data_IF_962072624689
#
_entry.id   IF_962072624689
#
_cell.length_a   1.000
_cell.length_b   1.000
_cell.length_c   1.000
_cell.angle_alpha   90.00
_cell.angle_beta   90.00
_cell.angle_gamma   90.00
#
_symmetry.space_group_name_H-M   'P 1'
#
loop_
_entity.id
_entity.type
_entity.pdbx_description
1 polymer ?
#
# COMPACT_ATOMS: atom_id res chain seq x y z
N UNK A 1 -10.95 -5.45 3.74
CA UNK A 1 -10.73 -4.55 5.07
C UNK A 1 -9.17 -5.23 5.92
N UNK A 2 -8.69 -4.09 5.07
CA UNK A 2 -6.81 -3.81 5.85
C UNK A 2 -6.91 -2.78 5.93
N UNK A 3 -7.99 -1.51 6.77
CA UNK A 3 -7.70 -0.45 7.08
C UNK A 3 -7.42 -0.18 8.07
N UNK A 4 -6.06 -1.10 8.93
CA UNK A 4 -5.79 -0.96 10.45
C UNK A 4 -4.59 -0.35 10.92
N UNK A 5 -3.56 -0.54 9.52
CA UNK A 5 -2.08 0.40 9.93
C UNK A 5 -1.96 1.75 9.09
N UNK A 6 -3.65 2.81 9.07
CA UNK A 6 -3.21 4.29 8.64
C UNK A 6 -3.49 5.22 9.86
N UNK A 7 -4.13 4.64 10.85
CA UNK A 7 -4.46 5.18 11.64
C UNK A 7 -3.61 6.22 13.21
N UNK A 8 -2.18 6.18 13.36
CA UNK A 8 -2.02 6.49 14.30
C UNK A 8 -0.45 7.45 14.03
N UNK A 9 -0.67 8.35 12.98
CA UNK A 9 0.23 9.59 12.50
C UNK A 9 -1.16 10.79 12.13
N UNK A 10 -1.81 10.92 12.48
CA UNK A 10 -2.57 12.59 12.86
C UNK A 10 -3.06 13.35 14.03
N UNK A 11 -1.98 13.53 14.25
CA UNK A 11 -1.44 14.53 15.93
C UNK A 11 -0.46 15.23 15.26
N UNK A 12 -0.47 16.50 14.05
CA UNK A 12 0.38 17.35 14.60
C UNK A 12 -0.11 18.46 13.43
N UNK A 13 -1.30 19.20 14.24
CA UNK A 13 -1.73 20.66 13.07
C UNK A 13 -1.66 21.70 14.18
N UNK A 14 -0.38 22.06 14.94
CA UNK A 14 -0.16 23.56 15.22
C UNK A 14 -0.41 24.55 14.81
N UNK A 15 -1.78 25.35 15.42
CA UNK A 15 -2.08 26.83 15.22
C UNK A 15 -0.70 27.31 14.50
N UNK A 16 -0.94 27.56 13.65
CA UNK A 16 0.18 28.84 12.80
C UNK A 16 0.00 29.77 11.89
N UNK A 17 0.01 30.92 11.62
CA UNK A 17 -0.54 32.18 11.24
C UNK A 17 -0.09 31.96 9.57
N UNK A 18 -0.71 32.10 8.97
CA UNK A 18 -0.56 32.33 7.77
C UNK A 18 1.05 32.86 6.99
N UNK A 19 1.66 31.52 6.49
CA UNK A 19 2.80 31.76 5.58
C UNK A 19 3.27 30.23 4.80
N UNK A 20 2.74 30.02 3.30
CA UNK A 20 3.85 29.76 2.34
C UNK A 20 2.64 28.96 1.27
N UNK A 21 2.86 28.96 0.09
CA UNK A 21 1.73 28.68 -0.73
C UNK A 21 2.52 27.64 -1.65
N UNK A 22 2.65 26.34 -0.90
CA UNK A 22 3.21 25.03 -1.70
C UNK A 22 1.47 25.03 -2.56
N UNK A 23 1.55 25.23 -3.72
CA UNK A 23 0.38 24.69 -4.83
C UNK A 23 0.25 23.45 -3.95
N UNK A 24 -0.65 22.87 -3.23
CA UNK A 24 -0.80 21.26 -2.80
C UNK A 24 -1.18 20.59 -4.27
N UNK A 25 -1.25 19.44 -4.61
CA UNK A 25 -1.06 19.37 -6.17
C UNK A 25 -2.43 18.53 -6.45
N UNK A 26 -3.46 18.51 -7.31
CA UNK A 26 -4.99 18.56 -7.03
C UNK A 26 -4.64 16.82 -6.78
N UNK A 27 -3.63 16.08 -6.95
CA UNK A 27 -3.78 14.49 -6.49
C UNK A 27 -3.63 14.82 -4.70
N UNK A 28 -3.54 15.45 -4.07
CA UNK A 28 -2.76 15.80 -2.75
C UNK A 28 -4.26 15.90 -2.04
N UNK A 29 -4.86 16.92 -2.64
CA UNK A 29 -6.42 17.43 -2.46
C UNK A 29 -7.54 16.57 -2.27
N UNK A 30 -7.43 15.67 -3.23
CA UNK A 30 -8.15 13.94 -3.35
C UNK A 30 -7.77 13.47 -2.17
N UNK A 31 -6.52 12.95 -1.91
CA UNK A 31 -6.14 12.55 -1.34
C UNK A 31 -6.50 12.74 0.11
N UNK A 32 -6.62 13.82 0.51
CA UNK A 32 -6.80 14.76 1.71
C UNK A 32 -8.84 14.59 1.66
N UNK A 33 -9.67 14.78 0.31
CA UNK A 33 -10.98 14.48 0.50
C UNK A 33 -11.10 12.81 0.70
N UNK A 34 -10.57 12.15 0.23
CA UNK A 34 -10.76 11.00 0.62
C UNK A 34 -10.46 10.09 1.73
N UNK A 35 -9.36 10.86 2.35
CA UNK A 35 -9.15 10.90 3.66
C UNK A 35 -10.36 11.09 4.78
N UNK A 36 -10.68 12.15 4.49
CA UNK A 36 -11.67 12.78 5.52
C UNK A 36 -13.12 12.09 5.45
N UNK A 37 -13.46 11.89 3.94
CA UNK A 37 -14.58 11.06 3.46
C UNK A 37 -14.75 9.32 4.42
N UNK A 38 -13.30 8.91 4.37
CA UNK A 38 -13.51 7.85 4.44
C UNK A 38 -13.45 7.72 6.89
N UNK A 39 -13.05 9.29 7.22
CA UNK A 39 -13.11 8.87 8.77
C UNK A 39 -14.69 9.24 9.19
N UNK A 40 -15.35 10.19 8.44
CA UNK A 40 -16.56 10.53 8.66
C UNK A 40 -17.88 9.20 8.45
N UNK A 41 -17.40 8.43 7.14
CA UNK A 41 -17.92 6.79 7.07
C UNK A 41 -17.90 5.70 8.04
N UNK A 42 -16.28 6.25 8.21
CA UNK A 42 -16.03 5.02 9.34
C UNK A 42 -17.22 5.43 10.86
N UNK A 43 -17.17 6.66 11.27
CA UNK A 43 -18.10 7.10 12.39
C UNK A 43 -18.95 7.09 12.53
N UNK A 44 -19.82 6.75 11.47
CA UNK A 44 -21.23 7.12 11.23
C UNK A 44 -21.54 5.45 11.09
N UNK A 45 -20.29 4.48 10.80
CA UNK A 45 -20.77 3.30 10.81
C UNK A 45 -20.25 2.31 12.67
N UNK A 46 -21.31 2.39 13.61
CA UNK A 46 -20.49 1.81 14.69
C UNK A 46 -20.38 0.76 15.29
N UNK A 47 -20.80 -0.03 14.15
CA UNK A 47 -20.26 -0.99 13.99
C UNK A 47 -18.73 -1.95 13.74
N UNK A 48 -18.64 -1.21 12.91
CA UNK A 48 -17.35 -1.28 11.92
C UNK A 48 -16.49 0.07 13.09
N UNK A 49 -16.75 0.84 13.72
CA UNK A 49 -16.23 1.64 14.73
C UNK A 49 -15.62 1.06 15.87
N UNK A 50 -16.68 0.12 16.39
CA UNK A 50 -16.42 -0.32 17.89
C UNK A 50 -15.59 -1.66 17.36
N UNK A 51 -15.41 -2.49 16.33
CA UNK A 51 -14.66 -3.53 15.83
C UNK A 51 -13.49 -3.21 15.63
N UNK A 52 -13.12 -1.70 14.98
CA UNK A 52 -11.58 -1.03 14.92
C UNK A 52 -11.08 -0.90 16.40
N UNK A 53 -12.04 -0.15 17.09
CA UNK A 53 -10.95 1.00 18.48
C UNK A 53 -11.23 -0.71 19.66
N UNK A 54 -11.58 -1.89 19.63
CA UNK A 54 -11.94 -3.08 20.08
C UNK A 54 -12.61 -2.53 21.38
N UNK A 55 -14.09 -1.71 20.77
CA UNK A 55 -15.23 -1.01 21.94
C UNK A 55 -14.55 0.18 23.05
N UNK A 56 -12.97 0.42 22.73
CA UNK A 56 -12.60 1.54 23.67
C UNK A 56 -14.05 3.07 23.39
N UNK A 57 -14.54 2.84 24.78
CA UNK A 57 -15.10 4.40 24.57
C UNK A 57 -14.42 5.68 24.49
N UNK A 58 -13.95 6.07 24.88
CA UNK A 58 -12.56 7.08 24.45
C UNK A 58 -11.64 7.05 23.01
N UNK A 59 -11.36 6.24 22.49
CA UNK A 59 -11.03 6.22 20.95
C UNK A 59 -12.62 6.16 19.88
N UNK A 60 -13.53 5.76 20.43
CA UNK A 60 -14.88 6.16 19.55
C UNK A 60 -15.32 7.49 19.86
N UNK A 61 -15.21 8.01 20.51
CA UNK A 61 -15.39 9.65 21.47
C UNK A 61 -14.64 10.28 20.21
N UNK A 62 -13.29 10.05 20.08
CA UNK A 62 -12.49 10.59 19.62
C UNK A 62 -12.26 10.70 17.97
N UNK A 63 -12.33 9.61 17.59
CA UNK A 63 -12.85 9.60 16.35
C UNK A 63 -14.07 10.44 15.76
N UNK A 64 -15.36 10.50 16.20
CA UNK A 64 -16.22 11.10 16.17
C UNK A 64 -16.37 12.52 16.42
N UNK A 65 -15.36 12.93 17.20
CA UNK A 65 -14.97 14.55 17.29
C UNK A 65 -14.00 14.46 15.97
N UNK A 66 -12.99 14.10 15.87
CA UNK A 66 -12.57 14.01 14.72
C UNK A 66 -13.36 14.11 13.31
N UNK A 67 -14.59 13.03 12.77
CA UNK A 67 -15.41 13.31 12.06
C UNK A 67 -16.07 14.36 11.79
N UNK A 68 -16.78 15.04 12.75
CA UNK A 68 -17.06 16.32 13.08
C UNK A 68 -16.42 17.74 12.72
N UNK A 69 -15.10 17.02 13.01
CA UNK A 69 -14.26 18.12 12.21
C UNK A 69 -13.59 18.14 10.72
N UNK A 70 -14.07 16.97 10.20
CA UNK A 70 -13.85 16.47 9.22
C UNK A 70 -14.86 16.81 7.97
N UNK A 71 -15.94 16.48 8.89
CA UNK A 71 -17.18 17.01 8.04
C UNK A 71 -17.12 18.61 7.23
N UNK A 72 -16.58 19.35 8.45
CA UNK A 72 -16.61 20.59 8.27
C UNK A 72 -15.79 21.25 7.32
N UNK A 73 -14.22 20.64 7.62
CA UNK A 73 -13.51 20.55 6.18
C UNK A 73 -13.69 20.29 4.94
N UNK A 74 -14.44 18.79 4.86
CA UNK A 74 -14.78 18.41 3.42
C UNK A 74 -15.96 19.16 2.75
N UNK A 75 -16.80 19.74 3.60
CA UNK A 75 -17.93 20.90 3.37
C UNK A 75 -16.86 22.02 2.18
N UNK A 76 -15.93 22.60 2.99
CA UNK A 76 -14.79 23.70 2.38
C UNK A 76 -13.97 23.12 1.12
N UNK A 77 -13.68 21.81 1.00
CA UNK A 77 -12.79 21.29 -0.19
C UNK A 77 -14.05 20.98 -1.07
N UNK A 78 -15.32 20.28 -0.80
CA UNK A 78 -15.91 20.14 -1.82
C UNK A 78 -16.67 21.20 -2.45
N UNK A 79 -16.69 22.63 -1.97
CA UNK A 79 -17.27 24.12 -2.53
C UNK A 79 -16.51 24.08 -3.87
N UNK A 80 -15.27 23.97 -4.13
CA UNK A 80 -14.72 23.87 -5.12
C UNK A 80 -14.93 22.71 -6.58
N UNK A 81 -15.94 22.78 -7.73
CA UNK A 81 -16.07 22.12 -8.12
C UNK A 81 -15.41 21.33 -8.98
N UNK A 82 -14.66 22.37 -9.79
CA UNK A 82 -13.65 21.90 -10.31
C UNK A 82 -12.44 20.64 -9.74
N UNK A 83 -12.52 21.00 -8.48
CA UNK A 83 -11.57 19.86 -7.47
C UNK A 83 -12.37 18.55 -7.69
N UNK A 84 -13.62 18.84 -7.01
CA UNK A 84 -14.84 17.35 -6.89
C UNK A 84 -14.81 16.97 -8.43
N UNK A 85 -14.83 17.25 -9.22
CA UNK A 85 -14.47 16.53 -10.43
C UNK A 85 -13.48 16.01 -10.77
N UNK A 86 -12.32 16.78 -10.65
CA UNK A 86 -10.82 16.19 -10.70
C UNK A 86 -10.57 14.57 -9.95
N UNK A 87 -11.00 15.24 -8.57
CA UNK A 87 -10.85 14.20 -7.35
C UNK A 87 -11.60 13.07 -7.55
N UNK A 88 -13.15 13.05 -8.60
CA UNK A 88 -14.05 12.01 -8.73
C UNK A 88 -12.79 10.96 -9.62
N UNK A 89 -12.22 11.07 -10.39
CA UNK A 89 -11.23 10.53 -11.84
C UNK A 89 -10.68 9.70 -10.93
N UNK A 90 -9.81 10.67 -10.20
CA UNK A 90 -8.43 10.27 -9.64
C UNK A 90 -8.62 9.00 -8.33
N UNK A 91 -10.16 9.66 -7.46
CA UNK A 91 -10.33 8.21 -7.39
C UNK A 91 -10.83 7.08 -7.34
N UNK A 92 -11.45 7.23 -8.26
CA UNK A 92 -12.33 5.81 -9.16
C UNK A 92 -10.99 5.24 -9.72
N UNK A 93 -9.60 5.82 -10.13
CA UNK A 93 -8.70 5.31 -10.85
C UNK A 93 -7.89 4.75 -9.44
N UNK A 94 -7.81 5.25 -8.10
CA UNK A 94 -7.52 4.86 -6.83
C UNK A 94 -8.46 3.20 -6.54
N UNK A 95 -9.73 3.79 -6.57
CA UNK A 95 -10.20 2.38 -5.94
C UNK A 95 -10.24 0.92 -6.79
N UNK A 96 -9.75 1.53 -7.94
CA UNK A 96 -9.35 0.41 -9.30
C UNK A 96 -8.14 0.06 -8.54
N UNK A 97 -7.00 0.72 -8.15
CA UNK A 97 -6.00 0.45 -7.24
C UNK A 97 -6.02 -0.27 -6.61
N UNK A 98 -6.51 0.35 -5.57
CA UNK A 98 -6.71 -0.75 -3.82
C UNK A 98 -7.47 -1.87 -4.42
N UNK A 99 -8.63 -2.03 -4.92
CA UNK A 99 -9.06 -3.23 -5.57
C UNK A 99 -8.29 -4.60 -5.88
N UNK A 100 -7.54 -3.72 -7.07
CA UNK A 100 -6.24 -4.72 -7.72
C UNK A 100 -5.22 -5.08 -6.64
N UNK A 101 -4.73 -4.54 -5.45
CA UNK A 101 -4.23 -4.73 -4.27
C UNK A 101 -4.81 -5.76 -3.63
N UNK A 102 -6.20 -5.51 -3.06
CA UNK A 102 -7.11 -6.39 -2.45
C UNK A 102 -7.41 -7.83 -2.87
N UNK A 103 -7.15 -8.30 -4.21
CA UNK A 103 -7.11 -9.03 -5.00
C UNK A 103 -5.88 -9.80 -4.47
N UNK A 104 -4.54 -9.18 -4.91
CA UNK A 104 -3.44 -9.91 -4.61
C UNK A 104 -3.13 -9.81 -3.14
N UNK A 105 -3.42 -9.08 -2.40
CA UNK A 105 -3.52 -9.43 -0.92
C UNK A 105 -4.09 -11.08 -0.63
N UNK A 106 -5.33 -10.91 -0.72
CA UNK A 106 -6.49 -12.17 -0.62
C UNK A 106 -5.84 -13.49 -1.17
N UNK A 107 -5.06 -13.35 -2.42
CA UNK A 107 -4.69 -14.83 -3.29
C UNK A 107 -3.11 -14.90 -2.26
N UNK A 108 -2.51 -14.27 -2.35
CA UNK A 108 -1.08 -14.34 -1.44
C UNK A 108 -1.91 -15.25 0.29
N UNK A 109 -2.85 -14.74 0.98
CA UNK A 109 -3.38 -15.06 2.32
C UNK A 109 -3.74 -15.96 1.80
N UNK A 110 -4.54 -16.85 0.86
CA UNK A 110 -4.59 -17.92 0.66
C UNK A 110 -4.16 -19.31 0.45
N UNK A 111 -2.88 -18.84 -0.47
CA UNK A 111 -2.09 -19.25 -0.64
C UNK A 111 -0.86 -19.98 0.62
N UNK A 112 -0.97 -19.06 1.28
CA UNK A 112 -0.21 -18.74 2.76
C UNK A 112 -1.03 -19.75 3.61
N UNK A 113 -2.00 -19.80 3.90
CA UNK A 113 -3.07 -20.21 4.57
C UNK A 113 -3.24 -21.88 4.14
N UNK A 114 -2.76 -22.32 3.21
CA UNK A 114 -2.76 -23.60 2.13
C UNK A 114 -1.53 -24.25 2.40
N UNK A 115 -0.25 -23.38 2.97
CA UNK A 115 0.72 -23.87 2.93
C UNK A 115 0.77 -23.68 4.80
N UNK A 116 0.71 -25.43 5.13
CA UNK A 116 0.57 -25.79 6.72
C UNK A 116 1.93 -25.54 7.14
N UNK A 117 3.56 -26.16 6.53
CA UNK A 117 4.41 -25.41 6.39
C UNK A 117 4.86 -24.06 7.68
N UNK A 118 4.24 -22.81 6.28
CA UNK A 118 4.94 -21.99 6.63
C UNK A 118 3.94 -20.83 8.13
N UNK A 119 2.75 -21.80 7.87
CA UNK A 119 1.25 -21.08 8.60
C UNK A 119 2.12 -21.76 10.08
N UNK A 120 2.72 -23.24 10.06
CA UNK A 120 3.21 -23.64 11.66
C UNK A 120 4.25 -22.86 11.79
N UNK A 121 4.94 -22.61 11.13
CA UNK A 121 6.22 -21.65 11.58
C UNK A 121 6.09 -20.06 12.00
N UNK A 122 5.17 -19.64 11.23
CA UNK A 122 4.53 -18.56 11.32
C UNK A 122 4.11 -18.09 12.60
N UNK A 123 3.05 -19.11 12.85
CA UNK A 123 2.43 -19.39 14.11
C UNK A 123 2.99 -19.79 15.47
N UNK A 124 4.36 -19.84 15.52
CA UNK A 124 5.03 -20.93 16.12
C UNK A 124 4.39 -22.02 16.44
N UNK A 125 3.79 -22.64 15.55
CA UNK A 125 3.05 -24.10 15.61
C UNK A 125 1.77 -23.68 17.09
N UNK A 126 0.91 -22.33 17.25
CA UNK A 126 0.07 -22.55 17.57
C UNK A 126 -1.27 -22.75 17.11
N UNK A 127 -1.69 -23.83 17.71
CA UNK A 127 -2.96 -24.17 17.20
C UNK A 127 -4.55 -23.58 17.29
N UNK A 128 -4.32 -22.95 17.87
CA UNK A 128 -5.39 -21.53 18.58
C UNK A 128 -5.08 -20.30 16.84
N UNK A 129 -3.78 -19.96 16.92
CA UNK A 129 -3.42 -19.50 15.77
C UNK A 129 -3.88 -19.13 14.55
N UNK A 130 -3.22 -21.04 14.41
CA UNK A 130 -3.68 -21.64 12.88
C UNK A 130 -5.00 -21.71 12.54
N UNK A 131 -6.06 -22.09 13.21
CA UNK A 131 -7.60 -21.96 13.46
C UNK A 131 -7.83 -20.78 13.26
N UNK A 132 -7.49 -19.61 13.60
CA UNK A 132 -7.86 -18.43 13.69
C UNK A 132 -7.50 -17.94 12.31
N UNK A 133 -6.21 -18.28 11.55
CA UNK A 133 -5.82 -18.28 10.41
C UNK A 133 -6.73 -18.78 9.24
N UNK A 134 -7.18 -20.36 9.54
CA UNK A 134 -8.12 -21.25 8.53
C UNK A 134 -9.81 -20.92 8.74
N UNK A 135 -10.04 -20.42 9.84
CA UNK A 135 -11.32 -19.54 9.58
C UNK A 135 -11.76 -18.40 8.83
N UNK A 136 -10.41 -17.70 8.63
CA UNK A 136 -10.56 -16.53 7.48
C UNK A 136 -10.47 -16.54 6.03
N UNK A 137 -9.63 -17.88 6.17
CA UNK A 137 -9.50 -18.35 4.62
C UNK A 137 -11.33 -18.22 3.62
N UNK A 138 -12.14 -18.68 4.59
CA UNK A 138 -13.66 -19.02 3.46
C UNK A 138 -13.98 -17.37 3.33
N UNK A 139 -14.10 -16.23 3.48
CA UNK A 139 -14.59 -14.78 4.10
C UNK A 139 -13.39 -14.49 2.63
N UNK A 140 -11.99 -14.45 3.01
CA UNK A 140 -11.22 -14.23 1.47
C UNK A 140 -11.34 -14.46 0.54
N UNK A 141 -11.57 -16.16 0.18
CA UNK A 141 -12.15 -16.65 -1.11
C UNK A 141 -13.27 -15.91 -1.59
N UNK A 142 -14.30 -15.78 -0.15
CA UNK A 142 -15.43 -15.11 -1.12
C UNK A 142 -15.24 -14.23 -1.32
N UNK A 143 -14.16 -12.97 -1.08
CA UNK A 143 -14.08 -11.91 -1.47
C UNK A 143 -13.18 -11.89 -2.30
N UNK A 144 -12.39 -12.36 -2.70
CA UNK A 144 -11.37 -12.88 -3.91
C UNK A 144 -12.39 -12.81 -5.10
N UNK A 145 -13.29 -13.91 -5.13
CA UNK A 145 -13.91 -14.73 -6.29
C UNK A 145 -15.42 -13.24 -6.77
N UNK A 146 -15.63 -12.10 -5.79
CA UNK A 146 -16.50 -11.35 -5.96
C UNK A 146 -15.36 -10.33 -6.44
N UNK A 147 -13.74 -10.01 -6.44
CA UNK A 147 -13.12 -8.85 -7.39
C UNK A 147 -12.34 -9.98 -8.35
N UNK A 148 -12.77 -10.96 -8.91
CA UNK A 148 -12.43 -11.77 -9.82
C UNK A 148 -12.96 -11.92 -10.69
N UNK A 149 -14.98 -11.62 -10.16
CA UNK A 149 -15.90 -11.74 -11.21
C UNK A 149 -15.88 -10.65 -11.77
N UNK A 150 -15.53 -9.11 -11.73
CA UNK A 150 -15.07 -7.70 -11.86
C UNK A 150 -14.04 -7.72 -13.62
N UNK A 151 -14.25 -7.96 -14.52
CA UNK A 151 -13.70 -8.11 -15.93
C UNK A 151 -13.01 -6.76 -15.68
N UNK A 152 -13.66 -5.87 -15.83
CA UNK A 152 -12.61 -4.76 -16.06
C UNK A 152 -11.69 -4.15 -15.11
N UNK A 153 -11.95 -4.92 -14.13
CA UNK A 153 -10.90 -4.60 -12.41
C UNK A 153 -9.39 -5.47 -13.13
N UNK A 154 -10.21 -6.98 -13.54
CA UNK A 154 -9.25 -7.89 -13.91
C UNK A 154 -8.30 -7.82 -15.10
N UNK A 155 -8.75 -6.96 -15.98
CA UNK A 155 -8.01 -6.16 -16.87
C UNK A 155 -6.83 -5.31 -16.69
N UNK A 156 -7.46 -4.24 -15.48
CA UNK A 156 -6.34 -3.34 -15.09
C UNK A 156 -4.96 -3.88 -14.29
N UNK A 157 -5.64 -4.86 -13.58
CA UNK A 157 -4.46 -5.24 -12.43
C UNK A 157 -3.48 -5.40 -12.73
N UNK A 158 -3.26 -6.52 -14.33
CA UNK A 158 -1.77 -6.37 -14.41
C UNK A 158 -0.96 -5.60 -14.67
N UNK A 159 -1.14 -4.28 -15.20
CA UNK A 159 -0.34 -3.05 -15.15
C UNK A 159 -0.04 -2.26 -13.74
N UNK A 160 -1.37 -2.44 -12.91
CA UNK A 160 -1.13 -1.52 -11.55
C UNK A 160 0.07 -2.54 -10.65
N UNK A 161 -0.29 -4.22 -10.86
CA UNK A 161 0.38 -4.71 -10.45
C UNK A 161 2.01 -4.66 -10.51
N UNK A 162 2.26 -4.77 -12.03
CA UNK A 162 3.50 -4.13 -12.23
C UNK A 162 4.42 -3.34 -11.82
N UNK A 163 3.53 -2.16 -11.88
CA UNK A 163 3.77 -0.14 -11.44
C UNK A 163 4.37 -0.82 -9.92
N UNK A 164 3.52 -1.26 -9.10
CA UNK A 164 3.14 -1.32 -7.55
C UNK A 164 4.68 -2.47 -7.41
N UNK A 165 5.18 -3.94 -8.28
CA UNK A 165 6.25 -4.45 -7.81
C UNK A 165 7.08 -3.49 -8.22
N UNK A 166 7.52 -2.79 -9.27
CA UNK A 166 8.57 -1.66 -9.28
C UNK A 166 8.44 -0.60 -8.43
N UNK A 167 8.12 0.17 -7.84
CA UNK A 167 7.59 0.57 -6.49
C UNK A 167 7.76 0.12 -5.50
N UNK A 168 8.05 -1.43 -5.15
CA UNK A 168 8.55 -2.12 -4.31
C UNK A 168 9.99 -2.03 -3.91
N UNK A 169 10.06 -2.17 -5.14
CA UNK A 169 11.90 -2.94 -5.81
C UNK A 169 12.49 -1.36 -4.91
N UNK A 170 12.24 -0.39 -5.36
CA UNK A 170 12.51 1.34 -5.31
C UNK A 170 12.29 1.27 -3.53
N UNK A 171 11.65 1.11 -2.90
CA UNK A 171 10.82 1.12 -1.35
C UNK A 171 12.22 0.43 -0.53
N UNK A 172 12.39 -1.35 -1.35
CA UNK A 172 13.15 -2.00 -1.03
C UNK A 172 14.78 -1.32 -0.82
N UNK A 173 15.06 -0.52 -1.82
CA UNK A 173 16.61 -0.06 -2.07
C UNK A 173 16.45 1.21 -0.90
N UNK A 174 15.25 2.26 -1.29
CA UNK A 174 15.66 3.08 0.03
C UNK A 174 15.65 2.97 1.33
N UNK A 175 14.62 1.42 1.81
CA UNK A 175 15.06 0.74 2.72
C UNK A 175 16.63 0.25 2.98
N UNK A 176 17.15 -0.61 2.46
CA UNK A 176 18.63 -0.42 2.65
C UNK A 176 19.26 0.67 2.56
N UNK A 177 19.07 1.63 1.67
CA UNK A 177 20.50 3.03 1.85
C UNK A 177 19.91 3.54 3.16
N UNK A 178 18.42 3.19 3.91
CA UNK A 178 18.74 3.79 5.21
C UNK A 178 19.35 2.97 6.32
N UNK A 179 19.00 1.83 6.74
CA UNK A 179 19.19 0.67 7.22
C UNK A 179 21.07 0.69 6.94
N UNK A 180 21.47 0.92 5.75
CA UNK A 180 22.59 1.26 5.86
C UNK A 180 23.60 2.31 6.39
N UNK A 181 23.13 3.21 6.71
CA UNK A 181 23.41 4.63 7.63
C UNK A 181 23.31 4.25 8.75
N UNK A 182 24.67 4.33 9.38
CA UNK A 182 24.33 3.77 10.93
C UNK A 182 23.44 4.90 12.22
N UNK A 183 23.64 6.37 11.75
CA UNK A 183 22.93 7.09 12.77
C UNK A 183 21.67 6.80 12.38
N UNK A 184 20.91 6.90 11.25
CA UNK A 184 19.29 6.45 11.22
C UNK A 184 19.21 5.39 11.85
N UNK A 185 19.95 4.32 11.82
CA UNK A 185 19.39 2.90 12.38
C UNK A 185 20.09 3.01 14.08
N UNK A 186 20.80 3.62 14.43
CA UNK A 186 20.85 4.12 16.25
C UNK A 186 19.64 4.89 16.68
N UNK A 187 19.11 6.38 15.58
CA UNK A 187 18.19 6.61 15.90
C UNK A 187 16.75 5.68 15.53
N UNK A 188 16.56 5.03 14.99
CA UNK A 188 15.06 4.32 14.83
C UNK A 188 15.06 2.89 16.21
N UNK A 189 16.43 2.40 16.34
CA UNK A 189 16.49 1.35 17.53
C UNK A 189 17.20 1.98 18.66
N UNK A 190 17.38 3.48 19.10
CA UNK A 190 17.45 3.75 20.35
C UNK A 190 19.09 3.28 20.73
N UNK A 191 19.79 2.47 19.85
CA UNK A 191 21.13 2.12 20.65
C UNK A 191 20.69 0.92 20.90
N UNK A 192 19.60 0.17 20.60
CA UNK A 192 19.49 -1.55 20.91
C UNK A 192 20.25 -2.36 19.80
N UNK A 193 21.45 -2.81 20.03
CA UNK A 193 22.21 -3.31 19.56
C UNK A 193 21.63 -4.66 18.70
N UNK A 194 20.60 -5.75 19.58
CA UNK A 194 20.37 -6.52 18.79
C UNK A 194 19.24 -6.60 17.93
N UNK A 195 18.63 -4.97 17.80
CA UNK A 195 17.67 -4.77 16.51
C UNK A 195 18.38 -4.42 15.39
N UNK A 196 19.77 -3.52 15.91
CA UNK A 196 20.38 -3.33 14.94
C UNK A 196 21.16 -4.72 13.96
N UNK A 197 21.09 -5.44 14.58
CA UNK A 197 21.85 -6.72 14.05
C UNK A 197 20.68 -7.47 13.54
N UNK A 198 19.46 -7.29 14.10
CA UNK A 198 18.40 -8.18 13.11
C UNK A 198 18.18 -7.20 11.66
N UNK A 199 18.28 -6.03 12.09
CA UNK A 199 17.90 -4.85 10.80
C UNK A 199 19.20 -5.52 9.77
N UNK A 200 20.05 -5.41 10.10
CA UNK A 200 21.62 -5.86 9.46
C UNK A 200 21.03 -6.85 8.65
N UNK A 201 20.79 -8.20 9.34
CA UNK A 201 20.62 -9.09 8.99
C UNK A 201 19.04 -9.71 7.67
N UNK A 202 18.19 -8.63 8.10
CA UNK A 202 17.33 -7.69 6.51
C UNK A 202 17.48 -7.72 5.84
N UNK A 203 18.64 -6.41 5.98
CA UNK A 203 18.87 -5.88 5.10
C UNK A 203 19.84 -6.65 3.64
N UNK A 204 20.56 -7.52 4.49
CA UNK A 204 21.43 -8.56 3.56
C UNK A 204 20.40 -9.52 2.94
N UNK A 205 19.18 -10.18 3.46
CA UNK A 205 18.19 -10.90 2.78
C UNK A 205 17.57 -9.80 1.59
N UNK A 206 17.35 -8.27 1.70
CA UNK A 206 16.73 -7.19 0.74
C UNK A 206 17.82 -7.46 0.08
N UNK A 207 18.43 -6.92 -0.13
CA UNK A 207 20.31 -7.07 -0.59
C UNK A 207 20.09 -8.24 -1.69
N UNK A 208 20.04 -9.13 -1.30
CA UNK A 208 19.75 -10.67 -1.97
C UNK A 208 18.90 -10.73 -3.25
N UNK A 209 17.52 -10.35 -2.39
CA UNK A 209 16.44 -9.95 -3.47
C UNK A 209 16.78 -8.80 -4.63
N UNK A 210 17.09 -7.94 -4.17
CA UNK A 210 16.83 -6.59 -4.94
C UNK A 210 18.00 -7.01 -6.30
N UNK A 211 19.05 -8.10 -5.90
CA UNK A 211 19.72 -8.34 -6.63
C UNK A 211 19.20 -9.43 -7.75
N UNK A 212 18.77 -10.39 -6.96
CA UNK A 212 17.64 -11.24 -7.94
C UNK A 212 16.43 -10.68 -9.17
N UNK A 213 15.84 -9.64 -8.25
CA UNK A 213 14.96 -8.84 -9.06
C UNK A 213 15.53 -7.51 -10.57
N UNK A 214 16.72 -7.21 -10.11
CA UNK A 214 17.44 -6.47 -10.84
C UNK A 214 18.26 -7.53 -11.97
N UNK A 215 18.41 -8.67 -11.79
CA UNK A 215 18.72 -9.83 -12.61
C UNK A 215 18.04 -9.96 -13.34
N UNK A 216 16.62 -9.96 -13.52
CA UNK A 216 15.24 -10.04 -14.14
C UNK A 216 15.06 -8.89 -15.36
N UNK A 217 16.18 -8.40 -16.26
CA UNK A 217 16.00 -7.72 -17.05
C UNK A 217 14.60 -7.29 -17.63
N UNK A 218 13.33 -8.26 -17.77
CA UNK A 218 12.21 -8.10 -18.38
C UNK A 218 11.90 -7.20 -17.52
N UNK A 219 11.83 -7.85 -16.15
CA UNK A 219 10.94 -6.51 -15.17
C UNK A 219 11.74 -5.63 -14.67
N UNK A 220 12.82 -5.00 -15.31
CA UNK A 220 13.67 -3.89 -14.99
C UNK A 220 13.49 -3.10 -16.21
N UNK A 221 13.39 -4.04 -17.49
CA UNK A 221 12.75 -2.81 -18.63
C UNK A 221 11.39 -2.37 -18.69
N UNK A 222 10.73 -3.34 -18.25
CA UNK A 222 8.93 -3.09 -18.01
C UNK A 222 9.24 -2.09 -16.92
N UNK A 223 9.73 -1.74 -15.72
CA UNK A 223 9.90 -0.31 -14.47
C UNK A 223 10.51 0.62 -15.77
N UNK A 224 11.62 0.39 -16.31
CA UNK A 224 12.21 1.87 -16.72
C UNK A 224 11.11 2.36 -18.20
N UNK A 225 10.02 1.73 -18.57
CA UNK A 225 9.35 1.60 -19.51
C UNK A 225 7.86 2.61 -18.75
N UNK A 226 7.64 2.48 -17.58
CA UNK A 226 6.98 3.07 -16.63
C UNK A 226 7.02 4.61 -16.30
N UNK A 227 8.67 4.82 -16.16
CA UNK A 227 9.48 5.58 -16.01
C UNK A 227 10.01 5.27 -14.52
N UNK A 228 10.41 4.43 -14.24
CA UNK A 228 10.60 3.84 -12.36
C UNK A 228 12.14 2.90 -12.91
N UNK A 229 13.35 3.91 -12.76
CA UNK A 229 14.77 3.59 -13.05
C UNK A 229 15.17 3.09 -11.88
N UNK A 230 15.30 1.52 -11.85
CA UNK A 230 15.64 0.70 -11.03
C UNK A 230 17.50 0.54 -11.44
N UNK A 231 18.35 1.48 -12.38
CA UNK A 231 19.28 1.10 -12.62
C UNK A 231 20.81 2.32 -11.83
N UNK A 232 19.91 3.09 -11.11
CA UNK A 232 20.80 4.23 -10.78
C UNK A 232 20.56 4.03 -8.72
N UNK A 233 21.62 3.52 -8.38
CA UNK A 233 21.47 3.98 -6.96
C UNK A 233 22.09 4.88 -6.29
N UNK A 234 21.18 5.81 -6.82
CA UNK A 234 21.07 7.33 -6.12
C UNK A 234 20.27 7.66 -6.68
N UNK A 235 19.22 8.18 -6.25
CA UNK A 235 18.14 9.33 -5.80
C UNK A 235 16.82 9.38 -6.77
N UNK A 236 16.03 9.39 -6.07
CA UNK A 236 14.51 9.87 -6.09
C UNK A 236 14.27 10.15 -7.70
N UNK A 237 12.92 9.23 -8.14
CA UNK A 237 11.98 9.91 -9.23
C UNK A 237 12.03 11.35 -9.40
N UNK A 238 12.29 11.93 -10.57
CA UNK A 238 11.73 13.23 -10.95
C UNK A 238 10.27 12.79 -11.57
N UNK A 239 9.43 13.81 -10.52
CA UNK A 239 8.25 13.69 -11.08
C UNK A 239 7.79 14.74 -11.69
N UNK A 240 8.12 14.49 -12.83
CA UNK A 240 7.58 15.63 -14.32
C UNK A 240 6.82 14.34 -15.10
N UNK A 241 5.20 14.75 -14.15
CA UNK A 241 4.55 14.16 -15.29
C UNK A 241 4.04 15.15 -16.50
N UNK A 242 4.11 14.84 -17.11
CA UNK A 242 3.68 15.26 -19.43
C UNK A 242 2.14 14.89 -19.04
N UNK A 243 1.39 15.56 -18.74
CA UNK A 243 -0.02 15.02 -19.13
C UNK A 243 0.43 14.81 -20.69
N UNK A 244 -0.07 13.74 -21.05
CA UNK A 244 0.05 12.98 -22.45
C UNK A 244 -1.62 13.00 -22.55
N UNK A 245 -2.11 13.94 -23.23
CA UNK A 245 -3.51 14.26 -23.84
C UNK A 245 -3.70 13.05 -24.55
N UNK A 246 -4.78 11.88 -24.46
CA UNK A 246 -5.70 11.00 -25.45
C UNK A 246 -5.59 11.45 -26.34
N UNK A 247 -4.70 10.79 -27.47
CA UNK A 247 -4.85 10.86 -28.92
C UNK A 247 -5.53 9.35 -29.15
N UNK A 248 -6.70 9.06 -29.62
CA UNK A 248 -7.22 8.01 -29.94
C UNK A 248 -5.74 7.22 -31.31
N UNK A 249 -5.39 6.62 -30.80
CA UNK A 249 -4.09 5.73 -31.44
C UNK A 249 -4.82 4.22 -31.54
N UNK A 250 -4.81 4.10 -32.71
CA UNK A 250 -5.62 2.20 -32.75
C UNK A 250 -4.80 1.12 -31.74
N UNK A 251 -5.82 0.72 -31.24
CA UNK A 251 -5.49 -0.55 -30.92
C UNK A 251 -4.30 -1.73 -31.15
N UNK A 252 -2.93 -1.54 -30.79
CA UNK A 252 -1.99 -2.64 -31.44
C UNK A 252 -2.63 -3.39 -29.82
N UNK A 253 -2.87 -4.80 -30.54
CA UNK A 253 -3.35 -5.40 -29.43
C UNK A 253 -1.85 -6.12 -29.52
N UNK A 254 -0.62 -5.43 -27.98
CA UNK A 254 0.16 -6.07 -27.81
C UNK A 254 -0.33 -7.55 -27.23
N UNK A 255 -0.24 -8.67 -28.20
CA UNK A 255 -0.57 -9.72 -27.95
C UNK A 255 1.54 -10.35 -26.70
N UNK A 256 1.16 -9.59 -25.47
CA UNK A 256 1.70 -9.88 -24.54
C UNK A 256 1.81 -11.43 -23.53
N UNK A 257 2.31 -12.33 -24.73
CA UNK A 257 2.50 -13.38 -24.38
C UNK A 257 3.22 -14.09 -23.03
N UNK A 258 2.24 -12.93 -22.13
CA UNK A 258 2.94 -13.11 -20.44
C UNK A 258 2.63 -14.57 -20.03
N UNK A 259 3.83 -15.36 -20.89
CA UNK A 259 3.76 -17.14 -20.39
C UNK A 259 4.22 -17.11 -19.11
N UNK A 260 3.61 -17.16 -18.26
CA UNK A 260 3.81 -17.81 -16.84
C UNK A 260 5.01 -17.55 -16.35
N UNK A 261 5.05 -15.88 -15.89
CA UNK A 261 6.34 -15.21 -15.28
C UNK A 261 5.98 -15.27 -13.89
N UNK A 262 6.48 -15.87 -13.22
CA UNK A 262 5.72 -16.85 -11.77
C UNK A 262 6.16 -15.66 -11.25
N UNK A 263 5.12 -15.05 -10.72
CA UNK A 263 4.54 -14.03 -9.73
C UNK A 263 4.96 -14.59 -8.15
N UNK A 264 4.95 -15.76 -8.32
CA UNK A 264 5.70 -16.58 -7.04
C UNK A 264 6.62 -16.36 -6.12
N UNK A 265 7.71 -15.58 -7.25
CA UNK A 265 9.04 -14.86 -6.08
C UNK A 265 8.51 -14.04 -5.52
N UNK A 266 7.24 -13.02 -5.74
CA UNK A 266 7.35 -11.81 -5.00
C UNK A 266 6.13 -11.78 -3.68
N UNK A 267 5.46 -12.86 -4.02
CA UNK A 267 4.50 -13.18 -3.27
C UNK A 267 5.67 -13.63 -2.05
N UNK A 268 6.73 -14.08 -1.75
CA UNK A 268 7.11 -14.45 -0.54
C UNK A 268 8.23 -13.15 0.19
N UNK A 269 8.43 -11.99 -0.78
CA UNK A 269 8.53 -10.73 -0.74
C UNK A 269 8.34 -9.75 0.08
N UNK A 270 6.64 -9.79 -0.44
CA UNK A 270 5.63 -8.89 1.03
C UNK A 270 5.38 -8.97 2.04
N UNK A 271 4.79 -10.80 2.51
CA UNK A 271 4.91 -11.52 3.73
C UNK A 271 6.04 -11.24 4.50
N UNK A 272 7.43 -10.83 4.53
CA UNK A 272 8.14 -10.94 5.27
C UNK A 272 8.75 -8.89 5.30
N UNK A 273 8.47 -8.36 4.79
CA UNK A 273 8.41 -6.74 5.07
C UNK A 273 7.20 -6.20 5.88
N UNK A 274 6.02 -6.72 5.26
CA UNK A 274 5.01 -6.28 6.22
C UNK A 274 4.78 -6.87 7.78
N UNK A 275 5.31 -8.13 7.81
CA UNK A 275 5.19 -8.42 9.43
C UNK A 275 6.08 -7.87 10.24
N UNK A 276 7.67 -6.89 10.21
CA UNK A 276 8.30 -6.81 10.80
C UNK A 276 7.65 -5.06 11.16
N UNK A 277 7.28 -4.72 10.54
CA UNK A 277 6.47 -3.19 10.38
C UNK A 277 5.21 -2.79 11.30
N UNK A 278 5.05 -4.56 11.85
CA UNK A 278 3.12 -4.41 12.36
C UNK A 278 3.71 -4.82 13.84
N UNK A 279 5.20 -5.44 14.16
CA UNK A 279 5.00 -5.82 15.91
C UNK A 279 6.07 -4.37 16.51
#
# INVERSE_FOLDING_TARGET
MHVRSFLITLLLATTGTAEDSKSHSVQSQCQQIRKLEWIVSLASNMTELQELTRNNTAKITEIQADASAASSKLTTLRSNATIVSECAVINAASEQEDQCFETFELQSFIAFAGNATAVAEKTGNNATRIAAIQGRVSDASSQLKTLMSNSTLQAACPAILQKEECKSVMRIENFISKAGNQTVLDQVTKGNSTLVNEIKEEVKKAEKQLEDVRGNKTFVDACMKMGIDLGKGKGMISAAATNQTATSGKSVAVDVNVGRVQVVMLSTILVVAAGMFML
#
